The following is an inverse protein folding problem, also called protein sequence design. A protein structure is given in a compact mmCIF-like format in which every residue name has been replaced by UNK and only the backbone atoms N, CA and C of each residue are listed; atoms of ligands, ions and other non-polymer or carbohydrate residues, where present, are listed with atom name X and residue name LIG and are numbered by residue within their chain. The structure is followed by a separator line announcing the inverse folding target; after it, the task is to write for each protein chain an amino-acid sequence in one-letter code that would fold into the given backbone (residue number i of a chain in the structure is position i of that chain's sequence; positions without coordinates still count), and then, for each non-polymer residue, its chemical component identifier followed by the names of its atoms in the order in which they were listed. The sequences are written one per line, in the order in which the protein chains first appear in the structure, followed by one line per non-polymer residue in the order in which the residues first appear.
data_IF_755590119980
#
_entry.id   IF_755590119980
#
_cell.length_a   1.000
_cell.length_b   1.000
_cell.length_c   1.000
_cell.angle_alpha   90.00
_cell.angle_beta   90.00
_cell.angle_gamma   90.00
#
_symmetry.space_group_name_H-M   'P 1'
#
loop_
_entity.id
_entity.type
_entity.pdbx_description
1 polymer ?
#
# COMPACT_ATOMS: atom_id res chain seq x y z
N UNK A 1 14.06 4.98 -9.30
CA UNK A 1 12.98 5.14 -8.40
C UNK A 1 11.96 3.94 -8.64
N UNK A 2 11.41 3.13 -7.38
CA UNK A 2 10.24 2.14 -7.45
C UNK A 2 8.88 2.73 -6.58
N UNK A 3 8.05 2.32 -6.91
CA UNK A 3 6.79 2.26 -6.07
C UNK A 3 6.11 0.80 -6.19
N UNK A 4 5.87 0.39 -4.97
CA UNK A 4 5.60 -0.86 -4.66
C UNK A 4 4.08 -1.07 -4.07
N UNK A 5 2.94 -1.15 -4.66
CA UNK A 5 1.85 -1.14 -4.14
C UNK A 5 1.08 -2.42 -3.80
N UNK A 6 0.56 -2.27 -2.60
CA UNK A 6 0.12 -3.83 -2.20
C UNK A 6 -1.39 -3.42 -2.08
N UNK A 7 -2.02 -4.40 -2.66
CA UNK A 7 -3.47 -4.52 -2.58
C UNK A 7 -4.39 -6.21 -2.32
N UNK A 8 -5.29 -6.33 -1.81
CA UNK A 8 -5.95 -7.20 -1.50
C UNK A 8 -7.32 -6.77 -0.63
N UNK A 9 -8.13 -7.91 -0.28
CA UNK A 9 -9.38 -7.87 0.60
C UNK A 9 -8.87 -7.20 1.61
N UNK A 10 -10.35 -6.83 2.82
CA UNK A 10 -10.42 -6.68 3.95
C UNK A 10 -9.10 -7.87 4.68
N UNK A 11 -8.08 -8.21 5.75
CA UNK A 11 -7.69 -9.22 6.56
C UNK A 11 -6.79 -9.83 5.76
N UNK A 12 -6.25 -9.45 4.34
CA UNK A 12 -5.79 -10.01 3.63
C UNK A 12 -3.56 -10.34 4.35
N UNK A 13 -3.75 -9.20 5.24
CA UNK A 13 -2.47 -9.55 5.89
C UNK A 13 -1.55 -8.07 5.41
N UNK A 14 -2.30 -6.96 4.56
CA UNK A 14 -1.27 -6.27 3.88
C UNK A 14 -0.77 -5.22 4.84
N UNK A 15 -1.13 -4.67 5.85
CA UNK A 15 -0.56 -3.89 7.36
C UNK A 15 0.48 -5.03 7.91
N UNK A 16 0.09 -5.97 7.63
CA UNK A 16 0.97 -6.87 8.26
C UNK A 16 2.30 -7.18 7.77
N UNK A 17 1.96 -7.26 6.60
CA UNK A 17 3.50 -7.07 5.67
C UNK A 17 4.10 -6.20 5.03
N UNK A 18 3.33 -4.84 5.24
CA UNK A 18 4.13 -3.47 5.35
C UNK A 18 4.98 -3.06 6.94
N UNK A 19 4.18 -3.51 7.80
CA UNK A 19 5.03 -3.65 8.76
C UNK A 19 6.43 -4.25 8.71
N UNK A 20 6.46 -5.64 8.21
CA UNK A 20 7.46 -6.44 8.24
C UNK A 20 8.33 -6.45 7.30
N UNK A 21 8.05 -5.51 6.08
CA UNK A 21 9.40 -5.22 5.13
C UNK A 21 10.27 -4.19 5.68
N UNK A 22 9.28 -3.49 6.75
CA UNK A 22 10.09 -1.77 7.12
C UNK A 22 10.07 -1.88 8.53
N UNK A 23 10.63 -3.19 9.25
CA UNK A 23 10.47 -3.33 10.88
C UNK A 23 11.89 -2.43 11.06
N UNK A 24 12.60 -3.11 10.25
CA UNK A 24 14.17 -2.59 10.52
C UNK A 24 14.47 -0.96 9.91
N UNK A 25 13.11 -0.36 9.73
CA UNK A 25 13.62 0.88 8.84
C UNK A 25 13.45 2.14 10.18
N UNK A 26 13.93 3.17 10.43
CA UNK A 26 13.92 4.24 11.19
C UNK A 26 12.46 4.74 10.64
N UNK A 27 11.53 5.80 11.36
CA UNK A 27 10.54 6.08 11.05
C UNK A 27 10.09 7.61 11.09
N UNK A 28 10.16 8.49 10.54
CA UNK A 28 10.04 10.00 10.74
C UNK A 28 8.77 10.42 10.22
N UNK A 29 7.26 10.86 11.01
CA UNK A 29 6.11 11.40 10.54
C UNK A 29 6.58 12.64 9.37
N UNK A 30 5.87 12.88 8.71
CA UNK A 30 5.79 14.31 7.62
C UNK A 30 4.99 15.03 8.21
N UNK A 31 4.71 16.00 8.23
CA UNK A 31 3.88 17.34 8.45
C UNK A 31 3.04 16.91 8.41
N UNK A 32 1.69 17.35 9.19
CA UNK A 32 0.41 16.90 8.65
C UNK A 32 -0.08 18.28 7.91
N UNK A 33 0.58 19.31 7.69
CA UNK A 33 0.19 19.86 6.45
C UNK A 33 0.67 19.43 5.10
N UNK A 34 1.56 18.78 5.08
CA UNK A 34 2.04 18.88 3.87
C UNK A 34 0.99 17.17 3.55
N UNK A 35 0.54 17.60 2.17
CA UNK A 35 0.08 16.50 1.60
C UNK A 35 0.36 15.51 0.12
N UNK A 36 0.53 14.29 0.20
CA UNK A 36 -0.43 13.13 0.75
C UNK A 36 0.37 13.04 2.49
N UNK A 37 -0.73 12.69 3.28
CA UNK A 37 0.70 12.11 5.00
C UNK A 37 0.94 10.97 4.51
N UNK A 38 2.48 10.85 4.69
CA UNK A 38 3.35 9.71 4.63
C UNK A 38 4.48 10.11 5.75
N UNK A 39 5.13 8.83 5.81
CA UNK A 39 5.97 8.68 6.88
C UNK A 39 7.37 8.45 5.65
N UNK A 40 8.73 9.03 6.12
CA UNK A 40 9.67 9.14 5.54
C UNK A 40 10.96 8.10 6.33
N UNK A 41 11.14 7.23 5.64
CA UNK A 41 11.63 5.64 6.04
C UNK A 41 13.40 5.96 5.93
N UNK A 42 14.09 5.88 6.78
CA UNK A 42 15.51 5.90 7.02
C UNK A 42 16.17 4.01 6.86
N UNK A 43 17.50 4.41 6.22
CA UNK A 43 18.19 3.08 7.20
C UNK A 43 19.42 3.25 7.25
N UNK A 44 20.04 3.43 8.67
CA UNK A 44 21.24 4.18 9.13
C UNK A 44 21.25 5.55 8.88
N UNK A 45 20.01 6.10 9.03
CA UNK A 45 20.10 7.58 8.44
C UNK A 45 20.36 8.16 7.41
N UNK A 46 20.27 7.31 6.01
CA UNK A 46 19.84 7.48 4.75
C UNK A 46 18.55 7.28 4.76
N UNK A 47 18.25 8.24 3.58
CA UNK A 47 16.41 8.24 3.19
C UNK A 47 16.52 7.03 2.40
N UNK A 48 15.89 6.07 2.63
CA UNK A 48 15.44 4.53 2.38
C UNK A 48 14.36 4.40 0.78
N UNK A 49 13.28 5.55 1.86
CA UNK A 49 12.22 5.95 0.80
C UNK A 49 10.68 6.57 1.59
N UNK A 50 9.61 6.47 1.38
CA UNK A 50 8.62 7.16 1.93
C UNK A 50 7.06 5.80 1.82
N UNK A 51 6.60 5.99 2.86
CA UNK A 51 5.87 4.60 2.85
C UNK A 51 4.41 6.04 3.25
N UNK A 52 3.02 5.96 1.98
CA UNK A 52 2.19 6.69 2.03
C UNK A 52 0.78 6.14 2.65
N UNK A 53 0.30 7.22 3.67
CA UNK A 53 -0.66 7.06 4.28
C UNK A 53 -0.41 6.87 5.55
N UNK A 54 -1.49 6.40 7.06
CA UNK A 54 -0.51 6.56 8.36
C UNK A 54 -0.89 5.13 9.05
N UNK A 55 0.06 5.01 9.48
CA UNK A 55 -0.70 3.77 10.54
C UNK A 55 -1.51 3.98 11.76
N UNK A 56 -2.39 3.26 11.71
CA UNK A 56 -3.47 3.08 12.72
C UNK A 56 -3.87 1.97 13.19
N UNK A 57 -4.31 1.41 14.35
CA UNK A 57 -4.72 0.21 14.73
C UNK A 57 -5.85 -0.34 13.65
N UNK A 58 -6.81 0.62 13.65
CA UNK A 58 -8.25 0.21 12.58
C UNK A 58 -7.71 0.50 11.01
N UNK A 59 -7.64 1.32 10.62
CA UNK A 59 -7.46 1.98 8.96
C UNK A 59 -6.09 2.24 8.54
N UNK A 60 -4.67 1.36 8.34
CA UNK A 60 -3.37 2.04 8.02
C UNK A 60 -2.98 1.88 7.16
N UNK A 61 -2.18 2.35 6.40
CA UNK A 61 -1.87 2.46 5.13
C UNK A 61 -2.87 4.04 4.21
N UNK A 62 -2.77 3.70 3.13
CA UNK A 62 -3.89 4.87 2.28
C UNK A 62 -5.16 4.87 2.84
N UNK A 63 -5.43 3.81 3.46
CA UNK A 63 -7.36 4.14 3.79
C UNK A 63 -7.52 4.95 4.91
N UNK A 64 -6.40 5.59 5.75
CA UNK A 64 -6.30 6.31 6.45
C UNK A 64 -6.23 7.70 6.29
N UNK A 65 -6.61 7.91 4.82
CA UNK A 65 -6.16 8.73 3.75
C UNK A 65 -7.54 9.52 3.64
N UNK A 66 -7.42 10.96 3.55
CA UNK A 66 -9.09 11.80 3.13
C UNK A 66 -9.12 11.44 1.94
N UNK A 67 -10.68 11.33 1.54
CA UNK A 67 -11.39 11.64 -0.12
C UNK A 67 -10.57 11.88 -0.88
N UNK A 68 -10.14 13.05 -1.04
CA UNK A 68 -9.57 13.34 -1.94
C UNK A 68 -7.88 13.38 -1.82
N UNK A 69 -7.19 12.39 -1.91
CA UNK A 69 -5.64 11.93 -1.43
C UNK A 69 -5.53 12.15 -2.65
N UNK A 70 -6.07 11.10 -3.57
CA UNK A 70 -5.48 10.86 -5.29
C UNK A 70 -4.67 11.49 -5.79
N UNK A 71 -5.66 13.15 -5.60
CA UNK A 71 -5.17 14.40 -6.27
C UNK A 71 -3.66 14.99 -5.67
N UNK A 72 -4.14 14.80 -4.61
CA UNK A 72 -2.68 15.26 -3.72
C UNK A 72 -1.71 14.15 -3.99
N UNK A 73 -2.04 12.98 -4.33
CA UNK A 73 -0.94 11.65 -4.20
C UNK A 73 -0.20 12.09 -5.34
N UNK A 74 -0.95 11.70 -7.01
CA UNK A 74 -0.77 12.13 -8.07
C UNK A 74 0.12 13.71 -8.24
N UNK A 75 -0.12 14.73 -7.62
CA UNK A 75 0.79 15.79 -7.16
C UNK A 75 1.73 15.70 -6.79
N UNK A 76 1.91 14.67 -6.08
CA UNK A 76 3.09 14.60 -5.03
C UNK A 76 4.36 13.95 -6.07
N UNK A 77 3.67 12.55 -6.87
CA UNK A 77 4.51 11.97 -7.42
C UNK A 77 5.24 12.70 -8.54
N UNK A 78 4.41 13.92 -9.28
CA UNK A 78 4.72 14.52 -10.80
C UNK A 78 5.74 15.44 -10.40
N UNK A 79 5.51 16.52 -8.75
CA UNK A 79 6.07 17.81 -8.66
C UNK A 79 6.43 17.48 -7.20
N UNK A 80 7.18 16.55 -6.63
CA UNK A 80 7.68 16.38 -5.64
C UNK A 80 9.34 16.83 -6.11
N UNK A 81 9.67 17.96 -5.21
CA UNK A 81 10.60 18.65 -5.61
C UNK A 81 12.74 17.63 -5.59
N UNK A 82 11.88 16.52 -4.54
CA UNK A 82 13.15 15.42 -4.16
C UNK A 82 12.05 13.81 -4.87
N UNK A 83 11.97 12.88 -5.53
CA UNK A 83 11.24 11.86 -5.65
C UNK A 83 12.13 11.01 -4.91
N UNK A 84 11.46 10.40 -4.04
CA UNK A 84 11.84 9.20 -2.98
C UNK A 84 12.72 8.40 -3.83
N UNK A 85 13.73 7.36 -3.29
CA UNK A 85 14.26 6.49 -4.51
C UNK A 85 12.85 4.93 -4.30
N UNK A 86 11.86 4.98 -3.13
CA UNK A 86 11.34 4.12 -2.49
C UNK A 86 9.93 4.66 -2.18
N UNK A 87 8.65 4.34 -2.83
CA UNK A 87 7.74 4.37 -2.73
C UNK A 87 7.29 3.20 -2.38
N UNK A 88 6.53 3.09 -1.20
CA UNK A 88 5.54 1.79 -0.31
C UNK A 88 4.00 2.48 -0.02
N UNK A 89 3.19 1.77 -0.59
CA UNK A 89 2.02 1.36 -0.24
C UNK A 89 0.78 0.91 -0.35
N UNK A 90 -0.07 1.06 0.73
CA UNK A 90 -1.12 -0.01 1.22
C UNK A 90 -2.43 0.22 1.17
N UNK A 91 -3.32 -0.30 0.46
CA UNK A 91 -4.49 0.02 0.93
C UNK A 91 -5.83 -0.39 -0.27
N UNK A 92 -6.57 0.33 0.35
CA UNK A 92 -7.98 0.43 -1.04
C UNK A 92 -8.09 1.82 -2.25
N UNK A 93 -7.69 3.00 -0.79
CA UNK A 93 -7.77 4.45 -1.13
C UNK A 93 -7.18 5.28 -2.66
N UNK A 94 -6.00 4.80 -2.97
CA UNK A 94 -4.91 4.77 -4.31
C UNK A 94 -4.70 4.13 -4.87
N UNK A 95 -5.19 2.56 -4.45
CA UNK A 95 -5.03 1.09 -5.42
C UNK A 95 -6.32 1.51 -6.48
N UNK A 96 -6.32 2.20 -7.84
CA UNK A 96 -6.85 2.56 -8.45
C UNK A 96 -5.85 2.86 -9.95
N UNK A 97 -6.59 3.02 -11.35
CA UNK A 97 -5.79 3.00 -12.25
C UNK A 97 -5.24 4.22 -12.36
N UNK A 98 -5.56 5.60 -11.91
CA UNK A 98 -4.90 7.03 -11.99
C UNK A 98 -4.20 7.05 -11.14
N UNK A 99 -3.58 6.45 -10.02
CA UNK A 99 -2.55 6.39 -8.99
C UNK A 99 -1.63 5.84 -9.66
N UNK A 100 -1.63 4.52 -10.17
CA UNK A 100 -0.60 3.86 -10.81
C UNK A 100 -0.03 4.50 -12.25
N UNK A 101 -0.85 4.90 -13.17
CA UNK A 101 -0.81 5.50 -14.35
C UNK A 101 0.45 6.16 -14.15
N UNK A 102 0.10 7.41 -13.24
CA UNK A 102 0.56 8.77 -12.98
C UNK A 102 2.17 8.07 -12.20
N UNK A 103 2.00 7.37 -10.97
CA UNK A 103 3.38 6.46 -10.90
C UNK A 103 4.48 6.18 -11.99
N UNK A 104 3.54 5.63 -13.10
CA UNK A 104 5.04 4.90 -14.04
C UNK A 104 5.10 5.94 -15.22
N UNK A 105 4.09 6.74 -15.38
CA UNK A 105 4.06 8.41 -16.36
C UNK A 105 5.41 9.09 -15.59
N UNK A 106 5.41 9.52 -14.45
CA UNK A 106 6.81 10.60 -13.43
C UNK A 106 8.11 9.42 -13.53
N UNK A 107 8.07 7.94 -14.07
CA UNK A 107 9.45 7.29 -13.85
C UNK A 107 9.74 6.38 -13.13
N UNK A 108 8.68 5.89 -12.36
CA UNK A 108 8.03 4.99 -11.27
C UNK A 108 8.58 3.70 -11.66
N UNK A 109 9.60 2.39 -11.29
CA UNK A 109 9.12 1.12 -11.83
C UNK A 109 8.05 0.86 -10.82
N UNK A 110 6.81 0.43 -11.58
CA UNK A 110 5.62 0.34 -10.78
C UNK A 110 5.40 -1.15 -10.32
N UNK A 111 4.91 -1.19 -9.57
CA UNK A 111 4.86 -2.99 -9.26
C UNK A 111 3.55 -3.01 -7.96
N UNK A 112 2.85 -3.67 -8.39
CA UNK A 112 1.39 -4.05 -8.04
C UNK A 112 1.30 -5.97 -7.15
N UNK A 113 1.26 -5.54 -5.75
CA UNK A 113 1.13 -7.00 -5.45
C UNK A 113 -0.11 -7.15 -4.66
N UNK A 114 -0.57 -8.01 -5.67
CA UNK A 114 -2.00 -8.26 -5.20
C UNK A 114 -1.63 -9.84 -3.65
N UNK A 115 -2.42 -9.74 -2.75
CA UNK A 115 -2.25 -10.49 -1.65
C UNK A 115 -4.24 -11.40 -2.14
N UNK A 116 -3.88 -12.84 -2.76
CA UNK A 116 -5.31 -13.25 -2.93
C UNK A 116 -5.58 -14.08 -1.82
N UNK A 117 -5.24 -13.65 -0.18
CA UNK A 117 -5.82 -14.60 0.08
C UNK A 117 -6.78 -15.60 0.60
N UNK A 118 -7.41 -16.61 0.51
CA UNK A 118 -8.41 -17.31 0.76
C UNK A 118 -9.32 -17.31 2.33
N UNK A 119 -8.25 -16.63 3.25
CA UNK A 119 -8.61 -17.03 4.88
C UNK A 119 -8.78 -15.55 4.78
N UNK A 120 -8.59 -14.33 3.86
CA UNK A 120 -8.69 -13.05 4.14
C UNK A 120 -9.93 -12.65 5.12
N UNK A 121 -11.37 -13.54 4.64
CA UNK A 121 -12.30 -12.98 5.95
C UNK A 121 -12.29 -13.40 6.97
N UNK A 122 -12.03 -14.64 7.26
CA UNK A 122 -12.12 -15.21 8.76
C UNK A 122 -10.57 -14.11 9.73
N UNK A 123 -9.89 -14.14 8.76
CA UNK A 123 -9.08 -13.12 9.78
C UNK A 123 -9.16 -11.71 9.84
N UNK A 124 -9.84 -11.44 9.02
CA UNK A 124 -10.44 -10.19 9.56
C UNK A 124 -11.70 -9.76 10.38
N UNK A 125 -12.33 -10.99 10.76
CA UNK A 125 -13.64 -11.28 11.74
C UNK A 125 -12.93 -11.58 12.84
N UNK A 126 -11.24 -12.39 13.04
CA UNK A 126 -10.56 -12.20 14.12
C UNK A 126 -9.74 -11.32 14.43
N UNK A 127 -9.46 -10.45 13.54
CA UNK A 127 -8.99 -9.08 14.01
C UNK A 127 -10.05 -8.45 14.79
N UNK A 128 -11.40 -8.19 14.43
CA UNK A 128 -12.11 -7.56 14.85
C UNK A 128 -12.32 -7.45 16.08
N UNK A 129 -12.90 -9.10 16.50
CA UNK A 129 -12.55 -9.86 17.75
C UNK A 129 -11.21 -9.54 18.72
N UNK A 130 -10.97 -9.67 18.22
CA UNK A 130 -9.12 -9.45 19.03
C UNK A 130 -9.29 -7.69 19.49
N UNK A 131 -9.88 -6.54 18.81
CA UNK A 131 -9.94 -5.21 19.26
C UNK A 131 -10.87 -4.80 19.61
N UNK A 132 -12.17 -5.48 19.86
CA UNK A 132 -13.59 -5.34 20.41
C UNK A 132 -13.70 -4.64 18.93
N UNK A 133 -13.59 -4.37 17.98
CA UNK A 133 -14.38 -3.33 16.96
C UNK A 133 -15.32 -3.89 15.89
N UNK A 134 -16.27 -3.42 15.75
CA UNK A 134 -17.48 -3.74 14.72
C UNK A 134 -16.60 -4.31 13.32
N UNK A 135 -17.22 -5.85 13.13
CA UNK A 135 -16.62 -6.38 11.81
C UNK A 135 -17.23 -5.01 10.73
N UNK A 136 -16.31 -5.49 9.45
CA UNK A 136 -16.82 -4.50 8.25
C UNK A 136 -17.71 -5.38 7.69
N UNK A 137 -18.43 -5.19 7.06
CA UNK A 137 -19.81 -5.49 6.14
C UNK A 137 -19.16 -6.19 5.08
N UNK A 138 -19.78 -6.87 5.01
CA UNK A 138 -19.79 -8.33 4.06
C UNK A 138 -19.55 -7.81 2.64
N UNK A 139 -20.77 -7.41 2.23
CA UNK A 139 -20.96 -6.79 0.61
C UNK A 139 -20.04 -5.27 0.50
N UNK A 140 -19.34 -4.51 1.89
CA UNK A 140 -18.25 -3.65 1.44
C UNK A 140 -16.88 -4.59 1.49
N UNK A 141 -16.53 -5.84 1.95
CA UNK A 141 -15.80 -6.25 1.70
C UNK A 141 -15.44 -7.36 0.62
N UNK A 142 -16.48 -7.69 0.17
CA UNK A 142 -16.67 -8.54 -1.50
C UNK A 142 -16.81 -7.34 -2.46
N UNK A 143 -16.73 -5.73 -2.36
CA UNK A 143 -16.66 -4.94 -2.88
C UNK A 143 -15.32 -4.95 -3.51
N UNK A 144 -14.69 -5.09 -2.01
CA UNK A 144 -13.22 -4.40 -1.89
C UNK A 144 -11.64 -5.50 -2.70
N UNK A 145 -12.35 -6.97 -2.35
CA UNK A 145 -11.96 -7.88 -2.45
C UNK A 145 -12.28 -8.12 -4.41
N UNK A 146 -13.51 -7.65 -4.70
CA UNK A 146 -13.72 -7.49 -6.52
C UNK A 146 -12.86 -6.52 -7.52
N UNK A 147 -12.54 -5.48 -6.10
CA UNK A 147 -11.86 -4.25 -7.17
C UNK A 147 -10.44 -4.38 -7.00
N UNK A 148 -9.56 -5.05 -6.03
CA UNK A 148 -8.45 -5.36 -5.72
C UNK A 148 -8.04 -6.41 -7.23
N UNK A 149 -9.12 -7.58 -7.05
CA UNK A 149 -9.01 -8.84 -8.50
C UNK A 149 -8.80 -7.59 -9.61
N UNK A 150 -10.00 -6.93 -10.11
CA UNK A 150 -9.97 -6.42 -10.93
C UNK A 150 -8.96 -5.74 -11.30
N UNK A 151 -8.38 -5.15 -10.48
CA UNK A 151 -6.99 -4.14 -10.65
C UNK A 151 -5.82 -4.82 -10.95
N UNK A 152 -5.81 -6.09 -10.54
CA UNK A 152 -4.52 -7.08 -10.51
C UNK A 152 -4.42 -7.39 -12.11
N UNK A 153 -5.75 -8.22 -12.43
CA UNK A 153 -6.50 -8.71 -13.62
C UNK A 153 -6.21 -7.36 -15.17
N UNK A 154 -6.26 -6.36 -14.95
CA UNK A 154 -5.97 -5.07 -15.69
C UNK A 154 -5.56 -4.10 -15.37
N UNK A 155 -4.03 -4.48 -14.96
CA UNK A 155 -3.06 -2.90 -14.46
C UNK A 155 -3.03 -2.35 -15.31
N UNK A 156 -2.51 -0.78 -14.99
CA UNK A 156 -2.57 0.53 -16.57
C UNK A 156 -1.14 -0.49 -17.33
N UNK A 157 -0.96 0.24 -18.52
CA UNK A 157 -0.06 -0.11 -18.90
C UNK A 157 1.67 0.12 -18.21
N UNK A 158 2.86 -0.52 -18.33
CA UNK A 158 4.10 -0.35 -17.24
C UNK A 158 3.77 -1.01 -15.96
N UNK A 159 2.60 -1.05 -15.48
CA UNK A 159 2.59 -1.79 -13.92
C UNK A 159 2.57 -3.09 -14.13
N UNK A 160 3.78 -3.51 -13.65
CA UNK A 160 4.49 -5.22 -13.05
C UNK A 160 3.17 -5.46 -12.00
N UNK A 161 2.67 -6.76 -12.19
CA UNK A 161 1.63 -7.44 -11.20
C UNK A 161 2.16 -8.43 -10.81
N UNK A 162 2.29 -8.99 -8.85
CA UNK A 162 2.89 -10.08 -8.53
C UNK A 162 1.81 -10.31 -7.39
N UNK A 163 0.86 -11.75 -8.24
CA UNK A 163 -0.29 -12.09 -7.31
C UNK A 163 0.31 -13.48 -6.26
N UNK A 164 -0.03 -13.39 -5.10
CA UNK A 164 0.21 -14.05 -3.87
C UNK A 164 -0.90 -14.39 -3.03
N UNK A 165 -0.87 -15.41 -2.01
CA UNK A 165 -1.84 -16.04 -1.68
C UNK A 165 -1.75 -16.01 -0.10
N UNK A 166 -0.48 -15.09 0.31
CA UNK A 166 -0.19 -15.00 2.09
C UNK A 166 0.86 -14.50 2.19
N UNK A 167 0.97 -13.24 2.97
CA UNK A 167 1.68 -12.41 3.38
C UNK A 167 3.09 -12.03 3.58
N UNK A 168 3.39 -13.42 3.70
CA UNK A 168 5.05 -13.70 3.70
C UNK A 168 5.58 -14.25 2.38
N UNK A 169 4.73 -14.42 1.00
CA UNK A 169 5.18 -14.72 0.46
C UNK A 169 4.96 -12.94 -0.41
N UNK A 170 4.32 -12.50 0.00
CA UNK A 170 4.15 -11.00 -0.61
C UNK A 170 5.27 -10.51 -0.01
N UNK A 171 5.77 -10.28 1.28
CA UNK A 171 7.04 -9.93 1.63
C UNK A 171 8.72 -9.95 1.13
N UNK A 172 8.27 -11.13 1.17
CA UNK A 172 9.69 -12.69 0.26
C UNK A 172 9.67 -11.66 -1.40
N UNK A 173 8.42 -11.16 -2.28
CA UNK A 173 8.33 -10.57 -3.40
C UNK A 173 8.68 -9.31 -3.23
N UNK A 174 8.06 -8.93 -2.37
CA UNK A 174 8.70 -7.31 -1.93
C UNK A 174 10.37 -7.32 -1.80
N UNK A 175 10.83 -8.32 -1.35
CA UNK A 175 12.39 -8.36 -1.06
C UNK A 175 13.43 -8.46 -1.89
N UNK A 176 12.15 -9.19 -2.87
CA UNK A 176 13.12 -9.67 -4.39
C UNK A 176 13.03 -8.33 -5.27
N UNK A 177 12.05 -7.61 -5.15
CA UNK A 177 11.70 -6.08 -6.08
C UNK A 177 12.60 -5.19 -5.37
N UNK A 178 13.18 -4.89 -4.08
CA UNK A 178 13.79 -3.97 -3.53
C UNK A 178 15.44 -4.42 -4.04
N UNK A 179 15.56 -5.70 -4.57
CA UNK A 179 17.23 -5.73 -4.81
C UNK A 179 17.51 -5.85 -6.35
N UNK A 180 16.33 -5.66 -6.88
CA UNK A 180 16.71 -5.03 -8.42
C UNK A 180 17.04 -3.83 -8.16
#
# INVERSE_FOLDING_TARGET
MQLIYLIGPPGAGKSTTMRRITAHLDRTPMPKDQYPARDALFDNGTLWGIELGARRPTFSGTDALPMNANTAACNYLTHAPEQPPTILAEGARLANAKFLTTATKAGYDTHLVYIDNPHARQWALDRAAAHHTTPQSESWAKGRATAARNLAARPPAGVTVHTVTHPDAAADTIAAILRT
#
